data_IF_085312376742
#
_entry.id   IF_085312376742
#
_cell.length_a   1.000
_cell.length_b   1.000
_cell.length_c   1.000
_cell.angle_alpha   90.00
_cell.angle_beta   90.00
_cell.angle_gamma   90.00
#
_symmetry.space_group_name_H-M   'P 1'
#
loop_
_entity.id
_entity.type
_entity.pdbx_description
1 polymer ?
#
# COMPACT_ATOMS: atom_id res chain seq x y z
N UNK A 1 8.92 4.04 -37.37
CA UNK A 1 9.08 5.23 -36.79
C UNK A 1 9.93 6.06 -37.95
N UNK A 2 10.67 5.49 -39.25
CA UNK A 2 10.96 5.54 -40.43
C UNK A 2 10.28 6.03 -41.41
N UNK A 3 8.91 5.95 -41.32
CA UNK A 3 7.75 6.05 -42.87
C UNK A 3 6.99 7.71 -42.35
N UNK A 4 7.24 7.81 -40.90
CA UNK A 4 6.48 9.23 -40.57
C UNK A 4 6.80 10.57 -40.82
N UNK A 5 8.68 10.14 -40.32
CA UNK A 5 9.33 11.76 -40.64
C UNK A 5 9.81 11.35 -41.96
N UNK A 6 9.41 10.83 -43.07
CA UNK A 6 9.74 11.27 -44.46
C UNK A 6 8.18 12.13 -45.17
N UNK A 7 7.43 11.75 -44.47
CA UNK A 7 6.07 12.69 -44.57
C UNK A 7 6.53 14.15 -44.40
N UNK A 8 6.95 14.44 -43.39
CA UNK A 8 7.29 15.75 -43.11
C UNK A 8 8.17 16.73 -44.00
N UNK A 9 9.23 16.09 -43.94
CA UNK A 9 10.41 16.66 -44.80
C UNK A 9 10.11 16.64 -46.46
N UNK A 10 9.33 16.18 -46.98
CA UNK A 10 8.87 16.12 -48.36
C UNK A 10 8.62 17.39 -49.13
N UNK A 11 7.75 18.18 -48.10
CA UNK A 11 6.58 19.43 -48.64
C UNK A 11 8.08 20.48 -48.67
N UNK A 12 8.51 20.47 -47.55
CA UNK A 12 9.91 21.25 -47.68
C UNK A 12 11.49 21.35 -48.90
N UNK A 13 11.48 19.44 -49.29
CA UNK A 13 12.12 19.57 -49.95
C UNK A 13 11.38 20.03 -51.52
N UNK A 14 10.12 19.65 -51.75
CA UNK A 14 8.99 20.75 -53.03
C UNK A 14 9.08 21.93 -52.69
N UNK A 15 9.41 22.66 -51.61
CA UNK A 15 9.35 23.98 -51.79
C UNK A 15 10.72 24.48 -52.21
N UNK A 16 11.75 24.03 -52.10
CA UNK A 16 12.99 24.22 -52.13
C UNK A 16 13.23 24.30 -53.70
N UNK A 17 12.90 23.06 -54.14
CA UNK A 17 12.85 22.37 -55.74
C UNK A 17 12.08 24.16 -56.38
N UNK A 18 10.82 24.73 -56.34
CA UNK A 18 9.77 25.41 -56.23
C UNK A 18 10.77 26.64 -56.97
N UNK A 19 11.31 27.07 -55.34
CA UNK A 19 12.74 27.87 -55.35
C UNK A 19 13.73 28.15 -56.79
N UNK A 20 13.95 26.50 -56.73
CA UNK A 20 15.56 26.48 -57.54
C UNK A 20 14.68 26.76 -58.89
N UNK A 21 13.41 26.52 -59.25
CA UNK A 21 13.07 26.37 -60.87
C UNK A 21 12.67 27.76 -60.92
N UNK A 22 11.96 28.51 -60.05
CA UNK A 22 11.60 29.97 -60.14
C UNK A 22 13.30 30.93 -60.31
N UNK A 23 14.32 30.71 -59.38
CA UNK A 23 15.29 31.46 -59.86
C UNK A 23 15.85 30.78 -61.28
N UNK A 24 15.90 29.70 -61.28
CA UNK A 24 16.75 29.00 -62.98
C UNK A 24 15.52 29.79 -64.22
N UNK A 25 14.49 29.56 -64.31
CA UNK A 25 13.88 30.85 -65.15
C UNK A 25 14.06 32.12 -65.30
N UNK A 26 14.21 32.48 -64.10
CA UNK A 26 14.32 34.05 -64.26
C UNK A 26 15.60 34.38 -64.70
N UNK A 27 16.71 33.67 -64.26
CA UNK A 27 18.49 33.44 -64.91
C UNK A 27 17.90 33.49 -66.01
N UNK A 28 17.74 32.46 -66.77
CA UNK A 28 17.39 31.62 -68.41
C UNK A 28 17.06 32.89 -68.99
N UNK A 29 15.87 33.93 -68.28
CA UNK A 29 15.20 34.46 -68.99
C UNK A 29 15.85 35.83 -69.95
N UNK A 30 16.75 36.51 -68.34
CA UNK A 30 17.46 37.51 -67.94
C UNK A 30 18.85 37.60 -68.41
N UNK A 31 19.73 36.39 -68.59
CA UNK A 31 20.81 36.41 -68.66
C UNK A 31 21.64 36.92 -69.54
N UNK A 32 21.42 37.80 -70.31
CA UNK A 32 21.72 38.74 -71.59
C UNK A 32 21.51 40.38 -70.81
N UNK A 33 20.72 40.43 -69.81
CA UNK A 33 21.31 41.84 -69.23
C UNK A 33 22.10 42.38 -68.25
N UNK A 34 22.57 43.02 -68.58
CA UNK A 34 23.65 43.30 -67.37
C UNK A 34 23.47 43.45 -65.95
N UNK A 35 23.47 43.39 -64.90
CA UNK A 35 23.19 43.24 -63.48
C UNK A 35 22.77 44.77 -63.25
N UNK A 36 21.64 44.74 -62.38
CA UNK A 36 21.30 46.43 -62.22
C UNK A 36 22.28 47.00 -60.86
N UNK A 37 22.63 47.94 -60.94
CA UNK A 37 23.68 48.59 -59.65
C UNK A 37 22.34 49.42 -58.73
N UNK A 38 21.26 49.20 -59.16
CA UNK A 38 20.19 50.07 -58.12
C UNK A 38 19.26 49.26 -57.16
N UNK A 39 19.67 49.22 -56.02
CA UNK A 39 19.23 48.20 -54.63
C UNK A 39 17.44 47.97 -55.07
N UNK A 40 16.40 48.74 -55.28
CA UNK A 40 15.49 48.99 -56.08
C UNK A 40 14.71 47.85 -56.68
N UNK A 41 15.91 47.64 -57.66
CA UNK A 41 15.25 46.56 -58.92
C UNK A 41 15.33 45.10 -58.19
N UNK A 42 16.43 45.13 -57.53
CA UNK A 42 16.33 43.39 -56.38
C UNK A 42 14.93 42.86 -55.99
N UNK A 43 15.15 44.57 -54.71
CA UNK A 43 13.58 44.38 -54.21
C UNK A 43 12.08 43.73 -55.48
N UNK A 44 11.86 44.32 -56.35
CA UNK A 44 11.03 43.82 -57.26
C UNK A 44 10.69 42.37 -57.42
N UNK A 45 12.19 41.86 -57.39
CA UNK A 45 12.10 40.36 -57.64
C UNK A 45 12.07 39.64 -57.02
N UNK A 46 12.45 40.12 -55.46
CA UNK A 46 11.90 39.87 -54.10
C UNK A 46 10.41 39.75 -54.04
N UNK A 47 9.61 40.56 -54.47
CA UNK A 47 8.35 40.56 -54.15
C UNK A 47 7.71 39.59 -55.18
N UNK A 48 8.26 39.74 -56.48
CA UNK A 48 7.44 38.62 -57.25
C UNK A 48 7.90 37.25 -56.52
N UNK A 49 9.31 37.04 -56.29
CA UNK A 49 9.16 35.57 -55.74
C UNK A 49 8.42 35.45 -54.60
N UNK A 50 8.34 36.47 -53.52
CA UNK A 50 7.77 36.35 -52.57
C UNK A 50 6.38 36.04 -52.58
N UNK A 51 5.67 37.23 -53.29
CA UNK A 51 4.02 36.95 -53.89
C UNK A 51 3.73 35.66 -53.95
N UNK A 52 4.67 34.81 -54.91
CA UNK A 52 3.54 33.00 -55.21
C UNK A 52 4.40 32.27 -54.03
N UNK A 53 5.54 32.90 -53.57
CA UNK A 53 5.93 31.26 -52.50
C UNK A 53 4.93 31.92 -51.09
N UNK A 54 4.58 32.83 -51.03
CA UNK A 54 3.69 33.20 -49.69
C UNK A 54 2.44 32.55 -49.57
N UNK A 55 1.67 32.27 -50.50
CA UNK A 55 0.18 31.54 -50.49
C UNK A 55 0.82 29.75 -50.21
N UNK A 56 1.73 29.25 -51.06
CA UNK A 56 2.22 28.04 -50.93
C UNK A 56 2.84 27.81 -49.19
N UNK A 57 3.90 28.63 -48.92
CA UNK A 57 3.84 28.82 -47.36
C UNK A 57 2.98 28.53 -46.31
N UNK A 58 2.15 29.60 -46.67
CA UNK A 58 0.90 29.82 -45.80
C UNK A 58 -0.17 28.62 -45.79
N UNK A 59 -0.22 28.21 -46.74
CA UNK A 59 -1.14 27.37 -47.02
C UNK A 59 -0.67 25.85 -46.45
N UNK A 60 0.71 25.32 -46.57
CA UNK A 60 1.47 24.26 -45.60
C UNK A 60 1.19 24.91 -44.34
N UNK A 61 1.60 25.94 -43.68
CA UNK A 61 1.60 26.50 -42.12
C UNK A 61 0.12 25.93 -41.83
N UNK A 62 -0.74 26.64 -42.38
CA UNK A 62 -2.14 26.25 -42.19
C UNK A 62 -2.49 24.49 -42.09
N UNK A 63 -2.11 23.90 -43.02
CA UNK A 63 -1.80 22.47 -43.09
C UNK A 63 -1.44 21.81 -41.81
N UNK A 64 0.09 21.92 -41.53
CA UNK A 64 0.77 21.41 -40.45
C UNK A 64 0.08 21.99 -38.56
N UNK A 65 -0.76 23.22 -38.90
CA UNK A 65 -1.43 24.04 -37.57
C UNK A 65 -2.59 22.76 -37.53
N UNK A 66 -3.80 22.83 -38.36
CA UNK A 66 -4.74 21.66 -38.76
C UNK A 66 -4.24 20.44 -38.24
N UNK A 67 -3.37 19.89 -38.38
CA UNK A 67 -2.87 18.14 -38.36
C UNK A 67 -2.18 18.40 -37.24
N UNK A 68 -1.69 19.56 -35.68
CA UNK A 68 -1.19 20.01 -35.19
C UNK A 68 -2.46 19.63 -33.67
N UNK A 69 -2.92 20.27 -34.11
CA UNK A 69 -4.55 20.67 -33.89
C UNK A 69 -5.56 19.51 -33.07
N UNK A 70 -5.70 18.90 -34.24
CA UNK A 70 -6.56 17.38 -34.25
C UNK A 70 -5.93 16.30 -33.40
N UNK A 71 -4.66 16.32 -33.67
CA UNK A 71 -3.13 15.38 -32.81
C UNK A 71 -3.37 16.00 -31.15
N UNK A 72 -3.42 16.92 -30.84
CA UNK A 72 -3.83 17.91 -29.69
C UNK A 72 -5.04 17.52 -28.99
N UNK A 73 -5.97 17.45 -29.70
CA UNK A 73 -7.71 17.50 -29.56
C UNK A 73 -7.66 15.93 -29.24
N UNK A 74 -6.70 14.75 -30.00
CA UNK A 74 -7.33 13.31 -29.39
C UNK A 74 -6.46 13.05 -28.57
N UNK A 75 -5.42 13.61 -28.34
CA UNK A 75 -4.16 13.51 -26.91
C UNK A 75 -5.01 13.73 -26.08
N UNK A 76 -5.65 15.10 -26.18
CA UNK A 76 -6.46 15.68 -24.75
C UNK A 76 -7.88 14.62 -24.08
N UNK A 77 -8.18 14.18 -25.57
CA UNK A 77 -9.96 13.10 -25.07
C UNK A 77 -9.17 11.81 -24.42
N UNK A 78 -7.74 11.23 -25.19
CA UNK A 78 -7.20 10.04 -24.47
C UNK A 78 -6.93 10.26 -22.84
N UNK A 79 -5.92 11.56 -22.90
CA UNK A 79 -5.61 11.99 -21.27
C UNK A 79 -6.94 12.04 -20.55
N UNK A 80 -8.33 12.74 -20.70
CA UNK A 80 -9.20 12.88 -20.12
C UNK A 80 -9.95 11.18 -20.00
N UNK A 81 -9.79 10.19 -20.93
CA UNK A 81 -9.97 8.87 -20.58
C UNK A 81 -9.27 8.49 -19.37
N UNK A 82 -7.92 7.97 -19.60
CA UNK A 82 -7.02 7.66 -18.66
C UNK A 82 -7.45 8.64 -17.16
N UNK A 83 -7.45 9.89 -17.10
CA UNK A 83 -8.06 10.49 -15.79
C UNK A 83 -8.93 9.83 -15.26
N UNK A 84 -10.35 9.87 -16.01
CA UNK A 84 -11.45 9.13 -15.75
C UNK A 84 -11.14 8.01 -15.28
N UNK A 85 -10.46 7.03 -16.01
CA UNK A 85 -10.49 5.72 -15.18
C UNK A 85 -9.28 5.53 -14.31
N UNK A 86 -7.94 6.26 -13.73
CA UNK A 86 -7.51 6.90 -12.94
C UNK A 86 -8.28 7.07 -11.67
N UNK A 87 -8.94 7.80 -12.10
CA UNK A 87 -9.83 8.47 -10.65
C UNK A 87 -11.01 6.98 -10.25
N UNK A 88 -11.12 6.63 -10.97
CA UNK A 88 -12.10 5.00 -10.55
C UNK A 88 -11.55 4.46 -9.98
N UNK A 89 -10.16 4.04 -10.21
CA UNK A 89 -9.08 2.94 -10.12
C UNK A 89 -8.63 3.40 -8.40
N UNK A 90 -8.60 4.86 -8.24
CA UNK A 90 -8.32 5.28 -6.98
C UNK A 90 -8.95 5.29 -5.93
N UNK A 91 -10.46 5.24 -6.16
CA UNK A 91 -11.65 5.37 -5.00
C UNK A 91 -11.61 3.40 -4.99
N UNK A 92 -11.54 3.07 -5.73
CA UNK A 92 -11.98 1.45 -5.46
C UNK A 92 -10.44 1.12 -4.43
N UNK A 93 -9.01 1.67 -4.80
CA UNK A 93 -8.37 1.23 -3.84
C UNK A 93 -8.04 1.85 -2.69
N UNK A 94 -8.75 2.92 -2.52
CA UNK A 94 -9.04 3.75 -1.20
C UNK A 94 -9.91 2.99 -0.20
N UNK A 95 -11.34 2.47 -0.92
CA UNK A 95 -11.96 1.09 -0.43
C UNK A 95 -11.49 0.09 -0.12
N UNK A 96 -10.82 -0.52 -0.76
CA UNK A 96 -9.88 -1.64 -0.56
C UNK A 96 -8.89 -1.50 0.32
N UNK A 97 -8.04 -0.22 0.30
CA UNK A 97 -7.17 -0.18 1.68
C UNK A 97 -7.95 0.21 3.21
N UNK A 98 -9.41 0.87 2.82
CA UNK A 98 -10.46 0.84 4.41
C UNK A 98 -10.56 -0.25 4.31
N UNK A 99 -10.89 -1.49 3.81
CA UNK A 99 -11.65 -3.04 4.44
C UNK A 99 -10.32 -4.00 4.63
N UNK A 100 -8.96 -3.44 4.37
CA UNK A 100 -7.97 -4.02 4.88
C UNK A 100 -7.22 -3.52 5.97
N UNK A 101 -7.32 -1.80 6.48
CA UNK A 101 -6.93 -1.59 7.68
C UNK A 101 -8.50 -2.07 8.60
N UNK A 102 -9.81 -2.07 8.08
CA UNK A 102 -10.87 -2.86 9.16
C UNK A 102 -10.54 -4.05 9.58
N UNK A 103 -9.33 -5.13 8.68
CA UNK A 103 -9.23 -6.33 8.73
C UNK A 103 -8.09 -6.62 9.85
N UNK A 104 -7.55 -5.69 9.44
CA UNK A 104 -5.86 -5.94 10.48
C UNK A 104 -6.67 -4.98 11.44
N UNK A 105 -7.41 -4.10 12.20
CA UNK A 105 -7.99 -3.73 13.63
C UNK A 105 -8.48 -5.19 14.15
N UNK A 106 -9.24 -5.55 13.36
CA UNK A 106 -10.03 -7.37 13.71
C UNK A 106 -9.22 -7.58 14.01
N UNK A 107 -7.67 -8.49 13.36
CA UNK A 107 -6.86 -9.05 13.45
C UNK A 107 -6.47 -8.99 14.94
N UNK A 108 -6.00 -7.77 15.06
CA UNK A 108 -5.44 -7.44 16.26
C UNK A 108 -6.17 -7.35 17.20
N UNK A 109 -7.60 -7.13 17.30
CA UNK A 109 -8.63 -7.42 18.22
C UNK A 109 -8.59 -9.28 18.83
N UNK A 110 -8.76 -10.02 17.28
CA UNK A 110 -8.51 -11.31 17.66
C UNK A 110 -7.08 -11.93 18.29
N UNK A 111 -6.09 -11.12 17.80
CA UNK A 111 -4.56 -11.86 18.73
C UNK A 111 -4.59 -11.26 19.77
N UNK A 112 -5.13 -10.17 20.51
CA UNK A 112 -5.16 -9.71 21.73
C UNK A 112 -6.06 -10.67 23.07
N UNK A 113 -7.18 -11.18 21.79
CA UNK A 113 -8.48 -11.70 23.31
C UNK A 113 -7.66 -13.39 23.18
N UNK A 114 -6.86 -13.71 22.15
CA UNK A 114 -5.58 -14.57 22.39
C UNK A 114 -4.97 -15.23 23.43
N UNK A 115 -4.03 -13.77 23.22
CA UNK A 115 -3.20 -13.66 24.60
C UNK A 115 -3.80 -13.61 25.77
N UNK A 116 -4.88 -13.26 25.64
CA UNK A 116 -5.60 -12.66 27.15
C UNK A 116 -6.08 -14.07 27.79
N UNK A 117 -7.04 -15.17 26.60
CA UNK A 117 -6.94 -16.52 26.94
C UNK A 117 -6.08 -17.50 27.07
N UNK A 118 -4.50 -17.20 26.92
CA UNK A 118 -3.86 -17.98 26.83
C UNK A 118 -2.99 -17.57 28.27
N UNK A 119 -3.10 -16.52 28.28
CA UNK A 119 -2.86 -15.95 29.71
C UNK A 119 -3.29 -16.41 31.44
N UNK A 120 -4.66 -16.51 31.16
CA UNK A 120 -5.40 -17.26 32.11
C UNK A 120 -5.56 -18.27 32.07
N UNK A 121 -5.59 -19.31 30.53
CA UNK A 121 -5.45 -20.42 31.00
C UNK A 121 -3.80 -21.00 31.52
N UNK A 122 -2.81 -19.87 31.44
CA UNK A 122 -1.62 -20.45 32.12
C UNK A 122 -2.01 -20.55 33.63
N UNK A 123 -2.69 -19.27 33.97
CA UNK A 123 -2.91 -19.06 35.33
C UNK A 123 -3.39 -20.36 35.72
N UNK A 124 -4.51 -20.46 35.48
CA UNK A 124 -5.36 -21.64 35.56
C UNK A 124 -4.66 -23.12 35.51
N UNK A 125 -3.90 -23.18 34.79
CA UNK A 125 -2.60 -24.43 34.68
C UNK A 125 -2.34 -24.48 36.24
N UNK A 126 -1.38 -23.22 36.20
CA UNK A 126 -0.83 -22.83 37.45
C UNK A 126 -1.41 -23.35 38.97
N UNK A 127 -2.80 -22.74 38.87
CA UNK A 127 -3.41 -22.67 40.07
C UNK A 127 -4.02 -24.53 40.61
N UNK A 128 -4.16 -25.10 39.12
CA UNK A 128 -4.69 -26.84 39.41
C UNK A 128 -3.70 -27.58 39.32
N UNK A 129 -2.57 -27.21 39.26
CA UNK A 129 -1.05 -27.81 39.93
C UNK A 129 -1.38 -27.58 41.48
N UNK A 130 -1.18 -26.25 41.67
CA UNK A 130 -1.32 -25.71 43.53
C UNK A 130 -2.21 -27.03 43.83
N UNK A 131 -3.27 -26.38 43.67
CA UNK A 131 -4.62 -27.66 44.22
C UNK A 131 -4.12 -29.12 44.10
N UNK A 132 -3.69 -29.43 42.93
CA UNK A 132 -3.03 -31.31 43.51
C UNK A 132 -2.04 -31.45 43.92
N UNK A 133 -1.00 -30.56 44.57
CA UNK A 133 -0.06 -30.25 45.02
C UNK A 133 -0.50 -30.69 46.27
N UNK A 134 -1.62 -29.36 46.55
CA UNK A 134 -2.05 -29.42 48.16
C UNK A 134 -2.86 -30.54 49.05
N UNK A 135 -3.19 -31.22 47.67
CA UNK A 135 -4.66 -32.42 48.54
C UNK A 135 -3.74 -33.47 48.36
N UNK A 136 -2.08 -33.58 47.53
CA UNK A 136 -1.07 -34.73 47.92
C UNK A 136 -0.72 -34.99 49.05
N UNK A 137 -1.01 -33.05 49.75
CA UNK A 137 0.04 -33.18 51.09
C UNK A 137 -1.49 -33.26 52.04
N UNK A 138 -2.51 -32.75 51.63
CA UNK A 138 -4.07 -33.20 52.81
C UNK A 138 -3.55 -34.74 52.97
N UNK A 139 -4.19 -35.51 52.06
CA UNK A 139 -3.55 -36.95 51.99
C UNK A 139 -2.64 -37.52 52.38
N UNK A 140 -1.18 -37.01 52.71
CA UNK A 140 -0.35 -37.98 53.08
C UNK A 140 -0.53 -37.22 54.50
N UNK A 141 -0.89 -35.95 55.14
CA UNK A 141 -0.67 -35.53 56.55
C UNK A 141 -2.10 -36.17 56.82
N UNK A 142 -3.15 -37.05 56.23
CA UNK A 142 -4.38 -37.77 57.33
C UNK A 142 -3.57 -39.10 57.04
N UNK A 143 -3.11 -39.81 56.06
CA UNK A 143 -2.29 -41.02 56.39
C UNK A 143 -1.43 -40.81 57.72
N UNK A 144 -0.66 -39.68 58.17
CA UNK A 144 0.36 -39.81 59.03
C UNK A 144 -0.56 -39.22 60.21
N UNK A 145 -1.66 -39.06 60.20
CA UNK A 145 -2.66 -38.96 61.79
C UNK A 145 -3.32 -40.11 61.80
N UNK A 146 -4.32 -41.17 61.12
CA UNK A 146 -4.16 -42.08 61.30
C UNK A 146 -3.29 -43.57 61.68
N UNK A 147 -2.16 -42.87 61.25
CA UNK A 147 -1.44 -44.21 61.79
C UNK A 147 -0.41 -43.76 62.79
N UNK A 148 -0.36 -42.51 63.38
CA UNK A 148 -0.03 -41.79 64.30
C UNK A 148 1.43 -42.03 64.26
N UNK A 149 2.13 -41.30 63.00
CA UNK A 149 3.32 -41.30 62.51
C UNK A 149 3.48 -39.66 62.95
N UNK A 150 5.03 -39.69 63.15
CA UNK A 150 5.68 -37.91 62.64
C UNK A 150 5.36 -37.89 61.22
N UNK A 151 5.46 -36.86 61.12
CA UNK A 151 5.66 -36.54 59.10
C UNK A 151 6.62 -34.62 59.01
N UNK A 152 6.33 -34.74 57.99
CA UNK A 152 7.01 -33.19 57.70
C UNK A 152 5.74 -32.46 56.75
N UNK A 153 6.29 -31.12 57.08
CA UNK A 153 5.51 -30.01 56.08
C UNK A 153 6.25 -30.17 54.50
N UNK A 154 5.34 -29.48 53.92
CA UNK A 154 6.29 -29.24 52.92
C UNK A 154 7.36 -28.20 52.58
N UNK A 155 7.76 -27.53 53.78
CA UNK A 155 9.14 -26.34 53.79
C UNK A 155 10.01 -27.18 54.49
N UNK A 156 9.68 -28.74 55.26
CA UNK A 156 10.47 -29.63 55.69
C UNK A 156 10.55 -29.31 57.18
N UNK A 157 9.92 -28.83 58.12
CA UNK A 157 9.80 -28.81 59.31
C UNK A 157 8.26 -30.14 59.59
N UNK A 158 9.10 -30.60 61.08
CA UNK A 158 9.08 -31.85 61.51
C UNK A 158 7.66 -31.25 62.12
N UNK A 159 6.74 -32.39 62.40
CA UNK A 159 4.97 -32.44 62.25
C UNK A 159 4.78 -33.55 62.97
N UNK A 160 5.60 -33.57 64.67
CA UNK A 160 5.58 -34.52 65.63
C UNK A 160 4.44 -34.52 66.38
N UNK A 161 3.54 -34.25 66.81
CA UNK A 161 2.33 -34.24 67.65
C UNK A 161 1.10 -34.14 66.20
N UNK A 162 0.11 -35.18 67.14
CA UNK A 162 -1.10 -34.90 66.10
C UNK A 162 -1.64 -33.27 66.08
N UNK A 163 -1.43 -32.35 67.32
CA UNK A 163 -2.15 -31.14 66.92
C UNK A 163 -1.17 -30.63 66.08
N UNK A 164 -0.16 -30.43 66.14
CA UNK A 164 0.73 -30.02 64.83
C UNK A 164 0.10 -30.58 63.15
N UNK A 165 0.26 -32.19 62.91
CA UNK A 165 -0.88 -32.39 61.66
C UNK A 165 -2.09 -31.54 61.43
N UNK A 166 -2.63 -31.87 62.79
CA UNK A 166 -3.67 -31.63 62.65
C UNK A 166 -4.20 -29.48 61.80
N UNK A 167 -3.42 -28.54 62.80
CA UNK A 167 -3.15 -27.21 62.23
C UNK A 167 -2.71 -27.49 61.02
N UNK A 168 -1.63 -28.06 60.74
CA UNK A 168 -1.28 -27.94 59.32
C UNK A 168 -2.16 -28.74 58.05
N UNK A 169 -2.62 -29.35 58.24
CA UNK A 169 -3.67 -30.07 57.45
C UNK A 169 -4.65 -29.30 57.26
N UNK A 170 -5.39 -28.21 59.06
CA UNK A 170 -6.16 -27.13 58.31
C UNK A 170 -5.59 -26.11 57.57
N UNK A 171 -4.49 -25.72 57.30
CA UNK A 171 -4.28 -24.54 57.28
C UNK A 171 -3.71 -24.97 55.27
N UNK A 172 -3.47 -26.28 54.73
CA UNK A 172 -4.07 -26.85 53.57
C UNK A 172 -4.79 -26.74 53.01
N UNK A 173 -5.90 -27.39 53.75
CA UNK A 173 -7.43 -26.97 53.74
C UNK A 173 -7.66 -25.67 52.93
N UNK A 174 -7.33 -24.75 53.72
CA UNK A 174 -7.25 -23.23 53.83
C UNK A 174 -7.12 -22.40 52.66
N UNK A 175 -5.65 -22.57 52.48
CA UNK A 175 -5.35 -22.63 50.70
C UNK A 175 -5.81 -22.97 49.64
N UNK A 176 -5.92 -24.59 49.83
CA UNK A 176 -7.28 -25.21 48.56
C UNK A 176 -8.53 -24.25 48.71
N UNK A 177 -9.02 -24.03 49.73
CA UNK A 177 -10.07 -22.88 49.45
C UNK A 177 -10.16 -21.37 48.86
N UNK A 178 -9.30 -20.47 49.27
CA UNK A 178 -8.66 -19.27 48.57
C UNK A 178 -8.54 -19.43 47.38
N UNK A 179 -7.86 -20.78 46.99
CA UNK A 179 -7.15 -21.27 45.28
C UNK A 179 -8.42 -21.15 44.62
N UNK A 180 -9.61 -22.07 45.26
CA UNK A 180 -10.94 -22.30 44.56
C UNK A 180 -11.51 -20.70 44.24
N UNK A 181 -11.71 -20.38 45.28
CA UNK A 181 -12.31 -18.73 45.20
C UNK A 181 -12.05 -18.04 44.27
N UNK A 182 -10.04 -18.30 44.04
CA UNK A 182 -9.92 -17.49 43.21
C UNK A 182 -9.97 -17.90 41.45
N UNK A 183 -10.14 -19.56 41.52
CA UNK A 183 -10.58 -19.98 40.30
C UNK A 183 -11.36 -19.63 39.71
N UNK A 184 -12.63 -19.88 40.49
CA UNK A 184 -14.04 -19.18 39.94
C UNK A 184 -13.96 -17.72 39.39
N UNK A 185 -13.13 -16.64 40.58
CA UNK A 185 -13.21 -15.12 39.66
C UNK A 185 -12.60 -15.23 38.35
N UNK A 186 -11.02 -16.06 37.89
CA UNK A 186 -10.67 -16.14 36.71
C UNK A 186 -11.36 -17.05 35.48
N UNK A 187 -12.37 -17.49 35.94
CA UNK A 187 -13.24 -18.29 35.25
C UNK A 187 -14.26 -17.36 34.59
N UNK A 188 -15.30 -16.72 35.68
CA UNK A 188 -15.92 -15.37 35.90
C UNK A 188 -15.46 -14.33 34.52
N UNK A 189 -13.85 -14.13 34.82
CA UNK A 189 -13.81 -12.88 33.83
C UNK A 189 -13.14 -13.69 32.65
N UNK A 190 -13.09 -14.89 32.23
CA UNK A 190 -12.96 -16.05 30.77
C UNK A 190 -14.02 -15.23 30.14
N UNK A 191 -15.26 -16.21 30.84
CA UNK A 191 -16.47 -15.46 30.40
C UNK A 191 -16.84 -14.65 29.70
N UNK A 192 -16.31 -12.91 30.50
CA UNK A 192 -16.63 -12.00 30.45
C UNK A 192 -15.97 -11.31 28.96
N UNK A 193 -14.68 -12.04 28.39
CA UNK A 193 -14.04 -11.87 27.88
C UNK A 193 -14.84 -12.83 26.23
N UNK A 194 -15.59 -14.11 26.49
CA UNK A 194 -16.42 -14.71 25.32
C UNK A 194 -17.49 -13.92 24.68
N UNK A 195 -18.18 -12.89 25.72
CA UNK A 195 -19.53 -12.26 25.81
C UNK A 195 -18.79 -11.14 24.95
#
# INVERSE_FOLDING_TARGET
>A
MSFEMKKIFWPWILLIIIVIIMVSLYVSQFYHYEWSEKPGDWGAIGDYVGGILNPFVSSLALFFLIKAYTTQKEELKETRLVLEKTETNSKELADSQKALLEMQIQQSKTSRDLMRTQHVTSKLNSQYKRVEFLQGEVLRCTEAIVNNRNSIDAEGNSLVTQKASMTYRKKLIYEIKEINESIRKLNTELEAINT
#
